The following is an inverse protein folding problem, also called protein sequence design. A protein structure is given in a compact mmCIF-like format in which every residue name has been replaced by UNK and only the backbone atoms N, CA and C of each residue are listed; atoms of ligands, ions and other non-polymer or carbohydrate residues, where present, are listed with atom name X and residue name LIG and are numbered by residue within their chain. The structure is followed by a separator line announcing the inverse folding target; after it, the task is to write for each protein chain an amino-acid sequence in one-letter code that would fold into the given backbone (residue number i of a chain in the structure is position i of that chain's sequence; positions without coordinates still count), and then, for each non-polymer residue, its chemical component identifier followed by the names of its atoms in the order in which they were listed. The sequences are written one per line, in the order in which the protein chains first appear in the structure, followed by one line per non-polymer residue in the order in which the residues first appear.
data_IF_832707678167
#
_entry.id   IF_832707678167
#
_cell.length_a   1.000
_cell.length_b   1.000
_cell.length_c   1.000
_cell.angle_alpha   90.00
_cell.angle_beta   90.00
_cell.angle_gamma   90.00
#
_symmetry.space_group_name_H-M   'P 1'
#
loop_
_entity.id
_entity.type
_entity.pdbx_description
1 polymer ?
#
# COMPACT_ATOMS: atom_id res chain seq x y z
N UNK A 1 11.57 1.95 -30.42
CA UNK A 1 11.61 3.06 -30.57
C UNK A 1 12.29 3.64 -30.76
N UNK A 2 12.62 4.98 -31.77
CA UNK A 2 12.99 5.61 -32.55
C UNK A 2 13.86 6.43 -32.22
N UNK A 3 15.13 6.59 -32.53
CA UNK A 3 16.15 7.22 -31.98
C UNK A 3 15.75 8.70 -31.53
N UNK A 4 15.21 9.50 -32.74
CA UNK A 4 14.67 10.85 -31.89
C UNK A 4 13.67 10.71 -30.80
N UNK A 5 12.76 9.99 -30.83
CA UNK A 5 11.88 10.00 -29.68
C UNK A 5 12.67 9.32 -28.36
N UNK A 6 13.63 8.71 -28.96
CA UNK A 6 14.04 8.29 -27.05
C UNK A 6 15.33 9.62 -26.59
N UNK A 7 15.66 10.26 -27.90
CA UNK A 7 16.45 11.38 -27.39
C UNK A 7 15.55 12.30 -26.84
N UNK A 8 14.23 12.26 -27.09
CA UNK A 8 13.07 13.43 -26.61
C UNK A 8 13.38 13.29 -25.05
N UNK A 9 12.76 11.36 -24.66
CA UNK A 9 12.66 11.12 -23.53
C UNK A 9 13.64 11.43 -22.55
N UNK A 10 14.77 11.82 -22.98
CA UNK A 10 15.90 11.66 -22.25
C UNK A 10 16.15 13.23 -21.56
N UNK A 11 16.02 13.88 -22.50
CA UNK A 11 15.84 15.13 -22.54
C UNK A 11 15.03 16.24 -21.86
N UNK A 12 13.88 15.45 -21.89
CA UNK A 12 12.37 16.21 -21.09
C UNK A 12 12.00 15.15 -19.90
N UNK A 13 12.35 13.34 -19.94
CA UNK A 13 12.29 12.84 -18.69
C UNK A 13 13.25 12.96 -17.49
N UNK A 14 13.19 13.03 -16.39
CA UNK A 14 13.79 12.99 -15.18
C UNK A 14 14.74 12.22 -15.38
N UNK A 15 16.34 12.48 -14.54
CA UNK A 15 17.37 11.15 -14.29
C UNK A 15 16.97 10.74 -12.77
N UNK A 16 17.55 9.82 -12.45
CA UNK A 16 17.79 9.43 -11.04
C UNK A 16 19.05 8.67 -11.43
N UNK A 17 20.17 9.21 -10.45
CA UNK A 17 21.76 8.85 -10.87
C UNK A 17 21.81 8.92 -8.88
N UNK A 18 22.50 7.31 -9.37
CA UNK A 18 23.08 6.74 -7.99
C UNK A 18 24.27 7.04 -8.30
N UNK A 19 25.10 7.15 -6.80
CA UNK A 19 26.46 7.00 -6.76
C UNK A 19 26.88 6.14 -5.66
N UNK A 20 28.08 5.83 -5.26
CA UNK A 20 28.53 4.29 -5.30
C UNK A 20 27.73 2.92 -4.27
N UNK A 21 26.76 2.87 -5.17
CA UNK A 21 25.70 1.80 -5.01
C UNK A 21 26.35 0.56 -4.39
N UNK A 22 26.71 -0.39 -3.96
CA UNK A 22 27.09 -1.72 -3.94
C UNK A 22 26.79 -2.79 -5.08
N UNK A 23 27.43 -3.17 -5.77
CA UNK A 23 27.29 -4.42 -6.24
C UNK A 23 26.19 -5.51 -5.91
N UNK A 24 25.01 -5.95 -6.87
CA UNK A 24 24.13 -6.79 -6.13
C UNK A 24 22.97 -6.28 -5.48
N UNK A 25 22.81 -5.06 -4.63
CA UNK A 25 21.95 -4.14 -4.41
C UNK A 25 20.77 -4.37 -5.12
N UNK A 26 19.77 -4.83 -4.73
CA UNK A 26 18.23 -4.85 -5.47
C UNK A 26 18.18 -2.99 -5.93
N UNK A 27 17.54 -2.77 -6.50
CA UNK A 27 17.04 -0.89 -6.73
C UNK A 27 15.61 -1.05 -7.72
N UNK A 28 15.01 -0.34 -7.31
CA UNK A 28 13.48 -0.17 -7.79
C UNK A 28 13.39 0.85 -7.91
N UNK A 29 12.06 0.97 -9.02
CA UNK A 29 11.58 2.14 -9.55
C UNK A 29 9.92 1.66 -9.67
N UNK A 30 9.33 2.13 -9.03
CA UNK A 30 7.53 1.81 -9.48
C UNK A 30 7.22 0.67 -9.10
N UNK A 31 7.36 -0.37 -10.36
CA UNK A 31 6.87 -1.85 -10.78
C UNK A 31 8.02 -2.28 -11.31
N UNK A 32 9.15 -1.58 -11.56
CA UNK A 32 10.61 -2.22 -11.89
C UNK A 32 11.49 -2.53 -11.31
N UNK A 33 11.88 -3.62 -10.84
CA UNK A 33 13.30 -4.11 -9.80
C UNK A 33 14.67 -4.17 -10.83
N UNK A 34 15.80 -3.90 -10.59
CA UNK A 34 16.65 -3.96 -11.09
C UNK A 34 18.10 -4.55 -10.07
N UNK A 35 19.18 -5.63 -10.25
CA UNK A 35 20.19 -5.57 -9.70
C UNK A 35 21.34 -4.95 -10.07
N UNK A 36 21.99 -4.42 -9.20
CA UNK A 36 23.46 -3.11 -9.52
C UNK A 36 24.14 -3.79 -9.83
N UNK A 37 24.30 -4.09 -11.51
CA UNK A 37 25.92 -4.20 -11.92
C UNK A 37 26.97 -3.26 -11.58
N UNK A 38 28.15 -3.73 -12.18
CA UNK A 38 29.39 -2.84 -12.32
C UNK A 38 29.37 -2.10 -12.49
N UNK A 39 28.37 -1.43 -13.82
CA UNK A 39 28.51 0.05 -14.58
C UNK A 39 27.46 1.11 -14.43
N UNK A 40 26.14 0.12 -13.36
CA UNK A 40 25.34 0.58 -12.92
C UNK A 40 24.95 1.93 -12.30
N UNK A 41 24.38 3.07 -12.56
CA UNK A 41 24.47 4.29 -12.11
C UNK A 41 23.07 4.76 -11.94
N UNK A 42 22.00 4.47 -12.45
CA UNK A 42 20.78 4.91 -12.13
C UNK A 42 19.61 4.56 -13.50
N UNK A 43 19.00 5.73 -13.57
CA UNK A 43 17.81 5.51 -14.55
C UNK A 43 17.62 6.84 -14.95
N UNK A 44 17.43 7.07 -16.35
CA UNK A 44 16.88 7.94 -16.96
C UNK A 44 15.58 7.36 -18.24
N UNK A 45 14.91 9.14 -18.55
CA UNK A 45 13.91 8.90 -19.47
C UNK A 45 12.50 8.54 -18.08
N UNK A 46 12.72 8.68 -16.66
CA UNK A 46 11.88 8.97 -15.61
C UNK A 46 10.71 10.05 -16.43
N UNK A 47 9.43 9.36 -16.39
CA UNK A 47 8.26 10.33 -16.86
C UNK A 47 8.01 11.28 -15.56
N UNK A 48 7.48 12.83 -15.75
CA UNK A 48 7.50 13.44 -14.72
C UNK A 48 6.21 12.96 -13.97
N UNK A 49 5.82 12.96 -12.82
CA UNK A 49 4.73 12.98 -11.52
C UNK A 49 5.86 12.33 -10.37
N UNK A 50 4.82 11.52 -9.77
CA UNK A 50 5.34 10.63 -8.33
C UNK A 50 6.21 8.78 -9.06
N UNK A 51 6.87 9.18 -7.94
CA UNK A 51 7.80 8.11 -8.08
C UNK A 51 7.98 7.51 -6.98
N UNK A 52 8.26 5.73 -6.98
CA UNK A 52 8.66 5.31 -6.05
C UNK A 52 9.64 4.67 -6.07
N UNK A 53 10.96 5.21 -5.61
CA UNK A 53 12.14 4.50 -5.41
C UNK A 53 12.71 3.67 -3.92
N UNK A 54 13.14 2.38 -4.52
CA UNK A 54 13.34 1.65 -3.29
C UNK A 54 14.69 0.65 -3.39
N UNK A 55 15.05 0.36 -2.29
CA UNK A 55 16.21 -0.56 -2.54
C UNK A 55 16.33 -2.03 -1.34
N UNK A 56 17.34 -2.96 -1.74
CA UNK A 56 17.60 -3.27 -0.46
C UNK A 56 19.14 -3.85 -0.72
N UNK A 57 19.75 -3.63 0.19
CA UNK A 57 21.38 -3.96 0.41
C UNK A 57 21.65 -5.49 0.34
N UNK A 58 22.68 -6.09 -0.48
CA UNK A 58 22.86 -7.15 -0.51
C UNK A 58 24.11 -7.49 0.50
N UNK A 59 24.35 -8.65 0.84
CA UNK A 59 26.12 -9.65 0.91
C UNK A 59 26.68 -9.17 -0.09
N UNK A 60 27.55 -9.89 0.36
CA UNK A 60 29.20 -9.97 -0.66
C UNK A 60 28.89 -10.83 -1.98
N UNK A 61 27.97 -11.68 -1.74
CA UNK A 61 27.45 -13.07 -2.17
C UNK A 61 26.49 -12.69 -3.19
N UNK A 62 25.12 -11.90 -3.60
CA UNK A 62 23.98 -11.60 -3.45
C UNK A 62 22.89 -12.34 -3.28
N UNK A 63 22.86 -12.97 -2.07
CA UNK A 63 22.07 -13.99 -2.18
C UNK A 63 21.33 -13.88 -0.88
N UNK A 64 21.80 -13.05 -0.17
CA UNK A 64 20.93 -12.41 1.60
C UNK A 64 20.70 -10.72 1.41
N UNK A 65 19.53 -10.17 1.43
CA UNK A 65 18.85 -9.24 1.25
C UNK A 65 18.78 -8.73 2.73
N UNK A 66 18.64 -7.32 2.94
CA UNK A 66 18.48 -6.34 4.27
C UNK A 66 16.72 -6.25 3.68
N UNK A 67 16.23 -5.48 4.85
CA UNK A 67 15.05 -4.77 4.59
C UNK A 67 14.77 -4.12 3.60
N UNK A 68 13.84 -3.69 2.96
CA UNK A 68 13.57 -3.08 1.69
C UNK A 68 13.27 -1.29 2.64
N UNK A 69 14.61 -0.17 2.11
CA UNK A 69 13.71 0.80 2.15
C UNK A 69 13.53 2.14 0.88
N UNK A 70 12.48 2.42 0.78
CA UNK A 70 11.56 3.20 0.09
C UNK A 70 11.11 4.60 0.38
N UNK A 71 11.17 5.62 -0.88
CA UNK A 71 11.12 6.63 -0.58
C UNK A 71 10.47 6.94 -2.14
N UNK A 72 9.40 8.32 -1.68
CA UNK A 72 8.88 9.13 -2.84
C UNK A 72 10.05 10.13 -3.75
N UNK A 73 9.33 10.35 -4.67
CA UNK A 73 10.23 11.38 -5.44
C UNK A 73 8.76 11.86 -6.40
N UNK A 74 8.74 13.60 -6.26
CA UNK A 74 8.17 14.29 -7.16
C UNK A 74 8.61 14.76 -8.32
N UNK A 75 8.98 13.90 -9.50
CA UNK A 75 10.00 14.13 -10.72
C UNK A 75 9.48 14.71 -11.62
N UNK A 76 10.56 16.23 -11.56
CA UNK A 76 9.52 17.36 -12.63
C UNK A 76 10.54 17.51 -13.88
N UNK A 77 9.80 17.97 -14.69
CA UNK A 77 10.47 17.39 -16.59
C UNK A 77 11.87 18.15 -16.37
N UNK A 78 12.72 17.27 -16.62
CA UNK A 78 14.25 17.55 -17.10
C UNK A 78 14.86 17.44 -15.84
N UNK A 79 14.54 16.91 -14.46
CA UNK A 79 14.87 16.90 -13.30
C UNK A 79 15.79 16.07 -13.26
N UNK A 80 17.42 16.18 -12.56
CA UNK A 80 18.57 15.46 -12.22
C UNK A 80 18.41 15.05 -10.66
N UNK A 81 17.86 13.94 -10.33
CA UNK A 81 17.95 13.75 -9.09
C UNK A 81 19.34 12.66 -8.43
N UNK A 82 19.92 13.31 -7.83
CA UNK A 82 21.34 12.64 -7.13
C UNK A 82 21.42 11.71 -5.68
N UNK A 83 21.46 11.25 -5.68
CA UNK A 83 21.79 10.13 -4.30
C UNK A 83 23.00 9.03 -4.10
N UNK A 84 23.54 9.29 -3.02
CA UNK A 84 24.91 8.50 -2.64
C UNK A 84 24.82 7.78 -1.77
N UNK A 85 25.07 6.63 -2.07
CA UNK A 85 25.33 5.20 -0.88
C UNK A 85 26.16 6.24 -0.09
N UNK A 86 25.78 5.88 1.28
CA UNK A 86 26.82 5.92 2.78
C UNK A 86 26.88 4.25 2.83
N UNK A 87 27.75 4.15 2.78
CA UNK A 87 28.74 2.79 3.18
C UNK A 87 28.13 2.74 5.00
N UNK A 88 28.68 3.24 5.74
CA UNK A 88 28.06 3.44 7.54
C UNK A 88 26.77 2.97 7.55
N UNK A 89 25.83 4.08 6.95
CA UNK A 89 24.44 3.49 7.37
C UNK A 89 23.40 2.92 6.46
N UNK A 90 24.61 2.05 4.88
CA UNK A 90 23.90 1.35 3.96
C UNK A 90 22.08 1.88 3.91
N UNK A 91 22.50 3.26 3.14
CA UNK A 91 21.36 4.26 2.94
C UNK A 91 21.91 4.83 1.79
N UNK A 92 20.57 5.60 1.33
CA UNK A 92 20.88 6.53 0.02
C UNK A 92 20.36 8.06 0.54
N UNK A 93 21.59 8.24 0.65
CA UNK A 93 21.04 10.09 1.11
C UNK A 93 21.10 11.08 0.00
N UNK A 94 21.05 12.73 0.68
CA UNK A 94 20.84 13.43 -0.05
C UNK A 94 22.11 14.06 -0.09
N UNK A 95 22.89 14.81 -1.65
CA UNK A 95 23.97 15.49 -1.05
C UNK A 95 23.86 16.69 -0.79
N UNK A 96 25.36 17.58 -0.75
CA UNK A 96 24.92 19.03 -0.71
C UNK A 96 24.42 20.06 -1.96
N UNK A 97 24.04 20.77 -1.73
CA UNK A 97 23.52 21.37 -3.37
C UNK A 97 24.20 21.93 -4.46
N UNK A 98 25.37 21.76 -4.01
CA UNK A 98 26.93 22.12 -4.63
C UNK A 98 27.27 20.66 -5.60
N UNK A 99 27.17 20.04 -4.89
CA UNK A 99 27.25 18.81 -5.25
C UNK A 99 26.33 17.85 -6.15
N UNK A 100 25.36 17.88 -6.14
CA UNK A 100 24.35 17.75 -6.85
C UNK A 100 23.94 18.45 -8.20
N UNK A 101 24.27 19.72 -7.74
CA UNK A 101 24.48 20.79 -8.96
C UNK A 101 25.15 20.13 -10.06
N UNK A 102 26.62 20.10 -9.66
CA UNK A 102 27.72 19.50 -10.14
C UNK A 102 27.40 18.05 -10.84
N UNK A 103 26.89 16.84 -10.59
CA UNK A 103 26.31 15.89 -10.91
C UNK A 103 25.40 15.99 -11.88
N UNK A 104 24.56 17.12 -11.71
CA UNK A 104 23.56 17.29 -12.72
C UNK A 104 23.78 17.96 -13.99
N UNK A 105 24.59 19.17 -14.11
CA UNK A 105 25.56 19.33 -15.12
C UNK A 105 26.07 18.16 -16.08
N UNK A 106 26.85 17.17 -15.15
CA UNK A 106 27.24 16.05 -16.05
C UNK A 106 26.17 15.19 -16.40
N UNK A 107 25.37 14.97 -16.07
CA UNK A 107 24.33 14.04 -16.21
C UNK A 107 23.81 14.53 -17.79
N UNK A 108 23.47 15.79 -17.68
CA UNK A 108 22.84 16.81 -18.85
C UNK A 108 23.60 16.97 -19.78
N UNK A 109 24.92 16.95 -19.72
CA UNK A 109 26.02 16.46 -20.75
C UNK A 109 26.09 15.11 -21.75
N UNK A 110 25.48 14.12 -20.83
CA UNK A 110 25.53 12.73 -20.96
C UNK A 110 26.86 12.17 -20.77
N UNK A 111 27.38 12.85 -19.70
CA UNK A 111 28.61 11.37 -19.37
C UNK A 111 28.24 10.52 -18.62
N UNK A 112 27.24 10.44 -17.80
CA UNK A 112 26.41 9.34 -17.68
C UNK A 112 26.00 8.33 -18.36
N UNK A 113 25.45 8.45 -19.75
CA UNK A 113 24.56 7.80 -20.68
C UNK A 113 24.82 6.48 -20.30
N UNK A 114 25.71 5.57 -21.11
CA UNK A 114 25.77 4.53 -21.05
C UNK A 114 26.05 4.06 -19.80
N UNK A 115 25.59 4.51 -18.55
CA UNK A 115 26.04 3.91 -16.88
C UNK A 115 24.21 3.97 -16.78
N UNK A 116 23.34 4.76 -17.53
CA UNK A 116 22.12 4.66 -17.12
C UNK A 116 21.21 3.73 -17.67
N UNK A 117 20.29 3.26 -17.09
CA UNK A 117 19.28 2.41 -17.61
C UNK A 117 18.16 3.06 -18.05
N UNK A 118 17.61 2.80 -19.37
CA UNK A 118 16.18 3.54 -19.30
C UNK A 118 15.19 3.01 -18.91
N UNK A 119 13.94 4.37 -18.18
CA UNK A 119 12.97 3.47 -17.22
C UNK A 119 11.86 2.82 -18.71
N UNK A 120 11.53 1.48 -18.29
CA UNK A 120 10.32 0.86 -19.12
C UNK A 120 8.96 1.53 -18.81
N UNK A 121 9.26 2.18 -20.08
CA UNK A 121 8.17 2.89 -20.60
C UNK A 121 6.72 2.18 -21.01
N UNK A 122 7.11 1.31 -21.37
CA UNK A 122 5.60 0.06 -21.48
C UNK A 122 5.17 0.02 -20.12
N UNK A 123 5.31 -0.06 -19.13
CA UNK A 123 5.09 -0.37 -17.75
C UNK A 123 4.50 1.07 -16.74
N UNK A 124 4.85 2.11 -17.62
CA UNK A 124 4.40 3.73 -17.09
C UNK A 124 2.81 3.52 -16.72
N UNK A 125 2.20 2.71 -17.90
CA UNK A 125 0.49 2.93 -17.75
C UNK A 125 -0.19 2.21 -16.52
N UNK A 126 0.61 0.84 -16.36
CA UNK A 126 -0.04 0.28 -14.79
C UNK A 126 0.68 1.02 -13.55
N UNK A 127 1.65 1.65 -13.93
CA UNK A 127 2.62 2.85 -12.30
C UNK A 127 1.51 3.69 -12.08
N UNK A 128 0.70 4.60 -13.59
CA UNK A 128 0.39 5.66 -13.10
C UNK A 128 -1.36 5.42 -12.77
N UNK A 129 -2.22 4.04 -13.20
CA UNK A 129 -3.18 3.56 -12.36
C UNK A 129 -3.12 3.41 -10.77
N UNK A 130 -1.65 2.94 -10.48
CA UNK A 130 -1.75 2.90 -9.09
C UNK A 130 -1.28 4.12 -7.85
N UNK A 131 -0.61 5.13 -8.50
CA UNK A 131 -0.45 6.68 -8.76
C UNK A 131 -0.89 7.82 -8.88
N UNK A 132 -1.73 7.72 -9.65
CA UNK A 132 -2.66 8.67 -10.22
C UNK A 132 -3.10 9.77 -9.05
N UNK A 133 -3.48 9.74 -8.07
CA UNK A 133 -4.21 10.51 -6.85
C UNK A 133 -3.08 10.91 -5.88
N UNK A 134 -1.73 10.56 -6.30
CA UNK A 134 -0.75 10.71 -5.41
C UNK A 134 -0.22 11.85 -5.89
N UNK A 135 0.36 13.38 -4.75
CA UNK A 135 0.40 13.98 -5.12
C UNK A 135 1.55 15.08 -4.57
N UNK A 136 2.19 15.98 -4.81
CA UNK A 136 2.92 16.34 -3.68
C UNK A 136 2.92 16.62 -2.18
N UNK A 137 1.74 17.34 -1.96
CA UNK A 137 0.52 17.65 -0.76
C UNK A 137 0.37 16.07 -0.31
N UNK A 138 0.49 14.83 -0.42
CA UNK A 138 0.08 14.22 0.03
C UNK A 138 1.20 13.65 0.36
N UNK A 139 2.62 13.11 -0.53
CA UNK A 139 3.82 12.92 -0.15
C UNK A 139 4.37 13.84 0.96
N UNK A 140 3.98 15.19 1.31
CA UNK A 140 5.11 15.86 2.00
C UNK A 140 4.10 15.85 3.60
N UNK A 141 3.15 15.43 3.62
CA UNK A 141 1.72 15.30 4.62
C UNK A 141 2.27 14.17 5.48
N UNK A 142 2.27 12.45 4.24
CA UNK A 142 2.35 11.40 5.08
C UNK A 142 4.02 11.29 5.68
N UNK A 143 4.57 11.42 4.48
CA UNK A 143 6.23 11.10 4.63
C UNK A 143 6.65 10.79 6.26
N UNK A 144 7.69 9.84 6.01
CA UNK A 144 8.02 10.22 7.60
C UNK A 144 9.54 11.33 7.44
N UNK A 145 9.50 11.86 8.94
CA UNK A 145 10.90 12.60 8.90
C UNK A 145 11.99 11.85 8.41
N UNK A 146 12.60 12.14 6.86
CA UNK A 146 13.94 11.62 6.30
C UNK A 146 13.44 10.98 4.85
N UNK A 147 11.54 11.17 4.80
CA UNK A 147 11.24 10.70 3.91
C UNK A 147 11.86 9.19 3.46
N UNK A 148 12.73 8.14 4.41
CA UNK A 148 12.40 6.94 4.00
C UNK A 148 11.46 5.82 4.88
N UNK A 149 11.06 5.25 4.08
CA UNK A 149 10.44 4.13 4.25
C UNK A 149 10.43 2.79 4.63
N UNK A 150 10.55 1.71 6.33
CA UNK A 150 11.32 0.62 5.66
C UNK A 150 10.61 -0.08 6.75
N UNK A 151 10.60 -1.48 6.87
CA UNK A 151 9.65 -1.69 8.13
C UNK A 151 10.47 -1.85 9.17
N UNK A 152 12.21 -1.72 9.46
CA UNK A 152 12.77 -1.16 10.66
C UNK A 152 12.55 0.02 11.36
N UNK A 153 11.99 0.95 10.70
CA UNK A 153 11.65 2.29 11.13
C UNK A 153 10.22 2.17 11.71
N UNK A 154 9.09 1.54 11.45
CA UNK A 154 7.70 1.38 12.26
C UNK A 154 7.81 1.26 13.40
N UNK A 155 7.07 2.19 14.09
CA UNK A 155 6.62 1.98 15.96
C UNK A 155 6.03 0.77 16.51
N UNK A 156 6.46 0.36 17.51
CA UNK A 156 5.47 -0.51 17.76
C UNK A 156 4.26 0.33 18.61
N UNK A 157 4.77 1.51 18.38
CA UNK A 157 3.88 2.10 19.39
C UNK A 157 2.57 2.91 18.63
N UNK A 158 1.44 2.44 18.39
CA UNK A 158 0.64 3.14 18.42
C UNK A 158 -0.75 2.26 18.05
N UNK A 159 -1.73 1.71 18.60
CA UNK A 159 -2.87 1.55 18.17
C UNK A 159 -3.33 0.22 17.23
N UNK A 160 -2.33 0.22 16.72
CA UNK A 160 -2.40 -0.46 15.27
C UNK A 160 -1.72 -1.91 15.12
N UNK A 161 -1.47 -2.34 16.49
CA UNK A 161 -0.77 -3.84 16.50
C UNK A 161 -1.75 -4.70 15.85
N UNK A 162 -0.82 -6.07 15.20
CA UNK A 162 -1.01 -6.96 14.74
C UNK A 162 -1.92 -7.47 15.24
N UNK A 163 -3.29 -8.42 15.29
CA UNK A 163 -4.48 -8.45 16.56
C UNK A 163 -4.97 -9.86 15.10
N UNK A 164 -4.72 -9.92 14.14
CA UNK A 164 -5.23 -11.10 13.41
C UNK A 164 -4.33 -12.35 13.36
N UNK A 165 -4.41 -13.56 13.44
CA UNK A 165 -3.09 -14.31 12.57
C UNK A 165 -2.63 -14.11 11.02
N UNK A 166 -3.09 -13.74 10.78
CA UNK A 166 -2.53 -13.04 9.48
C UNK A 166 -1.72 -12.02 9.63
N UNK A 167 -2.37 -10.87 10.08
CA UNK A 167 -1.45 -9.54 10.78
C UNK A 167 -0.16 -10.29 11.26
N UNK A 168 -0.29 -11.01 11.97
CA UNK A 168 0.96 -11.62 12.97
C UNK A 168 1.94 -12.66 11.72
N UNK A 169 1.46 -13.31 11.19
CA UNK A 169 1.88 -14.00 10.26
C UNK A 169 2.80 -13.07 9.31
N UNK A 170 1.87 -12.36 8.44
CA UNK A 170 2.16 -10.68 7.66
C UNK A 170 3.78 -10.55 8.64
N UNK A 171 3.52 -9.96 10.06
CA UNK A 171 4.83 -9.19 10.62
C UNK A 171 5.76 -10.54 10.78
N UNK A 172 5.83 -11.11 11.05
CA UNK A 172 6.55 -12.46 11.04
C UNK A 172 7.63 -12.66 10.03
N UNK A 173 6.80 -12.52 8.68
CA UNK A 173 7.30 -12.70 7.64
C UNK A 173 8.28 -11.43 7.13
N UNK A 174 7.58 -10.22 7.57
CA UNK A 174 8.09 -8.58 7.41
C UNK A 174 9.39 -8.62 7.48
N UNK A 175 9.20 -8.65 9.17
CA UNK A 175 10.29 -8.75 10.26
C UNK A 175 11.44 -9.87 10.40
N UNK A 176 11.26 -10.91 9.48
CA UNK A 176 12.02 -12.34 9.31
C UNK A 176 13.86 -11.94 8.96
N UNK A 177 13.97 -10.37 9.04
CA UNK A 177 15.68 -10.39 8.56
C UNK A 177 16.36 -10.01 9.72
N UNK A 178 17.45 -10.81 10.01
CA UNK A 178 18.46 -11.48 11.15
C UNK A 178 18.89 -9.91 11.18
N UNK A 179 18.55 -8.44 10.74
CA UNK A 179 19.58 -7.23 10.57
C UNK A 179 18.17 -5.95 11.70
N UNK A 180 17.86 -7.08 12.54
CA UNK A 180 17.59 -5.13 13.75
C UNK A 180 18.43 -4.75 14.26
N UNK A 181 19.20 -3.51 14.14
CA UNK A 181 19.67 -3.00 14.92
C UNK A 181 18.90 -2.42 15.94
N UNK A 182 19.18 -2.03 17.02
CA UNK A 182 18.26 -1.37 18.13
C UNK A 182 18.30 0.22 17.53
N UNK A 183 16.90 0.64 17.07
CA UNK A 183 16.96 2.26 16.83
C UNK A 183 16.79 3.04 18.45
N UNK A 184 17.40 3.51 18.36
CA UNK A 184 17.10 4.71 19.56
C UNK A 184 14.55 4.98 19.36
N UNK A 185 14.44 4.52 20.41
CA UNK A 185 13.32 4.28 20.99
C UNK A 185 12.49 5.66 21.51
N UNK A 186 12.59 6.88 20.48
CA UNK A 186 12.68 8.11 20.55
C UNK A 186 12.14 8.92 19.91
N UNK A 187 12.03 8.59 18.73
CA UNK A 187 11.54 8.98 17.24
C UNK A 187 10.59 8.44 16.76
N UNK A 188 9.44 8.71 16.00
CA UNK A 188 8.37 8.66 15.38
C UNK A 188 8.78 8.40 13.65
N UNK A 189 9.67 7.30 13.62
CA UNK A 189 10.13 7.55 12.18
C UNK A 189 8.89 6.58 11.17
N UNK A 190 8.07 6.25 11.55
CA UNK A 190 6.88 5.80 10.77
C UNK A 190 6.14 6.78 10.01
N UNK A 191 5.08 6.64 9.18
CA UNK A 191 4.64 7.51 8.12
C UNK A 191 3.33 8.15 9.19
N UNK A 192 2.80 9.37 8.73
CA UNK A 192 2.08 10.59 9.22
C UNK A 192 0.73 10.02 8.54
N UNK A 193 -0.07 8.84 8.95
CA UNK A 193 -1.07 8.45 8.15
C UNK A 193 -2.25 8.66 9.08
N UNK A 194 -3.80 8.82 8.23
CA UNK A 194 -4.38 9.73 8.78
C UNK A 194 -5.44 8.65 9.81
N UNK A 195 -5.98 8.94 11.19
CA UNK A 195 -6.07 8.00 11.58
C UNK A 195 -7.94 7.50 11.52
N UNK A 196 -7.69 6.71 11.52
CA UNK A 196 -9.01 5.86 11.14
C UNK A 196 -9.73 5.06 12.64
N UNK A 197 -10.40 4.97 12.95
CA UNK A 197 -11.20 4.78 14.48
C UNK A 197 -11.79 3.35 13.77
N UNK A 198 -11.60 2.20 14.19
CA UNK A 198 -12.14 1.32 14.13
C UNK A 198 -13.34 0.72 14.02
N UNK A 199 -13.49 1.30 15.77
CA UNK A 199 -14.72 1.35 15.99
C UNK A 199 -15.02 3.25 16.57
N UNK A 200 -16.28 3.59 16.60
CA UNK A 200 -16.58 4.92 17.24
C UNK A 200 -17.25 4.66 18.18
N UNK A 201 -16.48 4.84 19.10
CA UNK A 201 -17.07 5.41 20.60
C UNK A 201 -17.39 5.99 21.25
N UNK A 202 -18.23 6.87 21.67
CA UNK A 202 -18.81 8.23 21.90
C UNK A 202 -19.37 7.50 22.84
N UNK A 203 -19.21 8.94 24.51
CA UNK A 203 -19.74 8.25 25.97
C UNK A 203 -20.99 9.01 25.63
N UNK A 204 -21.53 9.49 25.37
CA UNK A 204 -22.49 10.69 25.11
C UNK A 204 -23.69 10.45 24.31
N UNK A 205 -23.50 9.40 23.32
CA UNK A 205 -24.78 8.71 22.44
C UNK A 205 -24.98 7.99 22.66
N UNK A 206 -26.48 7.31 22.81
CA UNK A 206 -27.47 6.04 22.94
C UNK A 206 -27.02 4.96 22.29
N UNK A 207 -27.06 3.92 22.78
CA UNK A 207 -26.67 2.39 22.63
C UNK A 207 -27.20 2.02 20.87
N UNK A 208 -28.29 3.05 20.48
CA UNK A 208 -28.57 2.47 19.26
C UNK A 208 -28.15 3.26 17.94
N UNK A 209 -27.87 4.31 18.35
CA UNK A 209 -27.36 5.74 17.82
C UNK A 209 -25.83 4.92 17.45
N UNK A 210 -25.17 4.72 18.76
CA UNK A 210 -23.78 4.09 18.29
C UNK A 210 -23.32 2.88 17.46
N UNK A 211 -25.09 1.94 18.01
CA UNK A 211 -25.10 0.57 16.83
C UNK A 211 -24.92 1.12 15.18
N UNK A 212 -25.93 2.34 14.97
CA UNK A 212 -26.31 2.26 13.59
C UNK A 212 -24.81 3.26 13.07
N UNK A 213 -23.74 4.01 14.12
CA UNK A 213 -22.36 4.92 13.00
C UNK A 213 -21.93 3.65 13.24
N UNK A 214 -21.62 2.63 13.73
CA UNK A 214 -20.69 1.45 13.52
C UNK A 214 -20.79 0.57 12.33
N UNK A 215 -22.64 0.05 12.09
CA UNK A 215 -23.04 -0.67 11.10
C UNK A 215 -22.93 0.85 9.44
N UNK A 216 -23.15 1.55 9.70
CA UNK A 216 -22.73 2.15 8.27
C UNK A 216 -21.76 3.42 8.74
N UNK A 217 -20.42 3.63 7.85
CA UNK A 217 -18.98 3.95 8.40
C UNK A 217 -19.42 5.61 7.17
N UNK A 218 -20.39 6.06 6.64
CA UNK A 218 -20.62 6.86 5.98
C UNK A 218 -20.80 8.45 7.06
N UNK A 219 -21.01 8.07 7.89
CA UNK A 219 -20.73 9.15 9.03
C UNK A 219 -19.08 9.57 9.23
N UNK A 220 -18.55 8.94 9.53
CA UNK A 220 -17.15 8.59 9.84
C UNK A 220 -16.41 9.05 8.46
N UNK A 221 -16.53 8.45 7.41
CA UNK A 221 -15.98 9.18 6.33
C UNK A 221 -16.20 10.83 5.85
N UNK A 222 -17.35 10.88 6.46
CA UNK A 222 -17.72 12.44 6.61
C UNK A 222 -16.86 13.43 6.93
N UNK A 223 -16.86 12.79 8.28
CA UNK A 223 -16.19 13.44 9.59
C UNK A 223 -14.54 14.02 9.08
N UNK A 224 -13.94 12.40 8.67
CA UNK A 224 -12.41 12.57 8.19
C UNK A 224 -12.37 13.03 6.72
N UNK A 225 -13.22 13.09 6.12
CA UNK A 225 -13.39 14.31 4.65
C UNK A 225 -13.25 16.09 5.41
N UNK A 226 -14.33 16.17 6.19
CA UNK A 226 -13.92 17.26 6.12
C UNK A 226 -12.69 18.02 7.22
N UNK A 227 -12.97 17.19 8.33
CA UNK A 227 -10.82 17.33 9.23
C UNK A 227 -9.74 17.04 8.14
N UNK A 228 -9.83 16.02 8.31
CA UNK A 228 -8.53 15.78 7.56
C UNK A 228 -8.06 16.42 5.98
N UNK A 229 -9.17 16.28 5.46
CA UNK A 229 -8.91 16.64 3.89
C UNK A 229 -9.43 17.62 3.87
N UNK A 230 -10.27 18.53 4.52
CA UNK A 230 -10.95 19.65 3.97
C UNK A 230 -12.43 19.73 2.47
N UNK A 231 -12.39 18.81 2.83
CA UNK A 231 -13.34 17.84 1.85
C UNK A 231 -13.23 17.28 0.23
N UNK A 232 -11.85 17.32 0.06
CA UNK A 232 -11.45 17.15 -1.16
C UNK A 232 -11.48 15.89 -1.05
N UNK A 233 -11.67 15.02 -1.72
CA UNK A 233 -12.00 13.32 -1.98
C UNK A 233 -10.83 12.88 -2.77
N UNK A 234 -9.83 13.58 -3.34
CA UNK A 234 -8.91 13.20 -4.17
C UNK A 234 -7.90 12.58 -3.44
N UNK A 235 -7.61 13.58 -2.15
CA UNK A 235 -6.87 13.57 -1.21
C UNK A 235 -6.35 12.70 -0.16
N UNK A 236 -7.63 11.57 -0.22
CA UNK A 236 -8.36 10.39 0.86
C UNK A 236 -7.61 9.42 -0.59
N UNK A 237 -8.03 9.28 -1.58
CA UNK A 237 -7.55 8.54 -2.45
C UNK A 237 -6.08 8.42 -2.69
N UNK A 238 -5.27 10.16 -2.74
CA UNK A 238 -3.93 10.08 -2.37
C UNK A 238 -3.24 9.05 -1.48
N UNK A 239 -4.12 9.43 -0.32
CA UNK A 239 -3.05 8.88 0.72
C UNK A 239 -4.09 6.82 0.58
N UNK A 240 -4.97 6.48 0.54
CA UNK A 240 -5.10 5.46 -0.07
C UNK A 240 -4.16 4.45 -1.61
N UNK A 241 -3.46 5.12 -2.23
CA UNK A 241 -2.66 4.65 -3.15
C UNK A 241 -1.05 4.60 -2.31
N UNK A 242 -1.27 5.56 -1.93
CA UNK A 242 0.21 5.85 -1.18
C UNK A 242 0.30 4.80 -0.19
N UNK A 243 -0.61 4.85 0.52
CA UNK A 243 -0.39 3.02 1.87
C UNK A 243 -0.32 1.71 0.74
N UNK A 244 -1.22 1.27 -0.33
CA UNK A 244 -0.88 0.24 -1.43
C UNK A 244 0.79 0.23 -1.49
N UNK A 245 1.32 1.22 -2.64
CA UNK A 245 2.61 1.37 -2.85
C UNK A 245 3.75 1.18 -1.66
N UNK A 246 3.48 2.01 -0.68
CA UNK A 246 4.28 1.71 0.53
C UNK A 246 4.58 0.19 1.35
N UNK A 247 2.93 -0.36 1.22
CA UNK A 247 3.18 -2.00 1.39
C UNK A 247 3.50 -2.50 0.20
N UNK A 248 2.91 -2.68 -0.48
CA UNK A 248 3.86 -3.78 -1.96
C UNK A 248 4.99 -3.54 -2.32
N UNK A 249 5.65 -2.34 -2.28
CA UNK A 249 7.06 -2.23 -2.78
C UNK A 249 8.04 -2.11 -1.38
N UNK A 250 7.41 -1.26 -0.74
CA UNK A 250 8.49 -0.69 0.34
C UNK A 250 8.12 -2.01 1.83
N UNK A 251 7.16 -2.93 1.56
CA UNK A 251 7.36 -3.96 2.68
C UNK A 251 7.06 -3.14 4.29
N UNK A 252 5.94 -2.19 3.83
CA UNK A 252 5.79 -1.62 5.33
C UNK A 252 4.51 -2.02 5.77
N UNK A 253 4.28 -2.53 6.95
CA UNK A 253 3.12 -3.05 7.81
C UNK A 253 2.58 -1.98 7.74
N UNK A 254 2.74 -1.05 8.84
CA UNK A 254 1.62 0.25 8.93
C UNK A 254 1.18 0.83 7.89
N UNK A 255 1.72 0.85 6.63
CA UNK A 255 1.16 1.03 5.45
C UNK A 255 0.04 -0.01 5.23
N UNK A 256 0.32 -1.37 5.10
CA UNK A 256 -0.72 -2.35 4.82
C UNK A 256 -1.72 -1.83 6.10
N UNK A 257 -1.67 -1.60 7.17
CA UNK A 257 -3.25 -1.75 8.35
C UNK A 257 -3.71 -0.50 7.49
N UNK A 258 -3.10 0.56 7.19
CA UNK A 258 -3.86 1.61 7.00
C UNK A 258 -4.38 1.76 5.34
N UNK A 259 -3.66 0.89 4.88
CA UNK A 259 -4.56 0.38 3.09
C UNK A 259 -5.83 -0.38 3.67
N UNK A 260 -5.81 -1.56 4.72
CA UNK A 260 -6.89 -2.14 5.63
C UNK A 260 -7.95 -1.45 6.40
N UNK A 261 -7.25 -0.49 6.36
CA UNK A 261 -8.42 0.53 7.27
C UNK A 261 -9.16 1.49 6.44
N UNK A 262 -8.46 2.11 5.57
CA UNK A 262 -9.07 2.68 4.47
C UNK A 262 -9.99 1.69 3.63
N UNK A 263 -9.86 0.74 3.39
CA UNK A 263 -10.90 -0.30 2.48
C UNK A 263 -12.07 -0.74 3.31
N UNK A 264 -11.70 -0.78 4.58
CA UNK A 264 -12.93 -1.23 5.77
C UNK A 264 -14.11 0.03 5.93
N UNK A 265 -13.35 1.33 6.12
CA UNK A 265 -14.11 2.54 6.31
C UNK A 265 -14.84 2.31 5.07
N UNK A 266 -14.26 2.65 3.68
CA UNK A 266 -15.02 2.60 2.56
C UNK A 266 -16.27 1.54 2.01
N UNK A 267 -15.77 0.36 2.12
CA UNK A 267 -16.49 -0.91 1.83
C UNK A 267 -17.83 -1.16 2.56
N UNK A 268 -17.19 0.19 4.33
CA UNK A 268 -18.51 -0.19 5.14
C UNK A 268 -19.26 0.86 5.31
N UNK A 269 -19.15 1.61 3.97
CA UNK A 269 -20.24 2.48 3.81
C UNK A 269 -21.50 1.95 3.10
N UNK A 270 -22.70 2.67 3.56
CA UNK A 270 -23.78 1.89 2.98
C UNK A 270 -24.85 3.36 2.36
N UNK A 271 -24.66 4.44 2.66
CA UNK A 271 -25.42 5.70 1.92
C UNK A 271 -24.49 6.33 1.01
N UNK A 272 -23.16 6.28 1.59
CA UNK A 272 -22.08 7.26 1.00
C UNK A 272 -22.09 7.04 -0.77
N UNK A 273 -22.01 5.54 -1.24
CA UNK A 273 -22.06 4.70 -2.58
C UNK A 273 -23.02 5.55 -3.23
N UNK A 274 -24.52 5.05 -3.03
CA UNK A 274 -25.41 5.30 -3.01
C UNK A 274 -26.45 6.42 -3.60
N UNK A 275 -25.96 7.62 -2.40
CA UNK A 275 -26.68 8.78 -2.36
C UNK A 275 -25.75 9.86 -2.27
N UNK A 276 -24.32 10.18 -1.23
CA UNK A 276 -24.15 11.28 -1.12
C UNK A 276 -22.25 11.26 -2.10
N UNK A 277 -22.11 10.40 -2.03
CA UNK A 277 -20.55 10.32 -2.80
C UNK A 277 -20.20 8.85 -3.88
N UNK A 278 -21.42 9.08 -4.43
CA UNK A 278 -21.62 8.57 -5.94
C UNK A 278 -20.08 8.15 -6.57
N UNK A 279 -19.44 9.33 -7.01
CA UNK A 279 -18.41 9.84 -7.74
C UNK A 279 -17.03 9.54 -6.90
N UNK A 280 -16.80 9.99 -5.59
CA UNK A 280 -15.40 8.88 -5.16
C UNK A 280 -15.64 7.24 -4.74
N UNK A 281 -16.66 6.54 -4.67
CA UNK A 281 -16.87 5.40 -4.80
C UNK A 281 -16.50 4.78 -6.27
N UNK A 282 -17.05 5.34 -7.15
CA UNK A 282 -16.50 4.97 -8.42
C UNK A 282 -15.03 5.35 -8.97
N UNK A 283 -14.57 6.35 -7.99
CA UNK A 283 -13.40 6.55 -7.95
C UNK A 283 -12.26 5.58 -7.23
N UNK A 284 -12.94 5.44 -6.18
CA UNK A 284 -12.22 4.18 -5.07
C UNK A 284 -12.29 2.87 -5.92
N UNK A 285 -13.31 2.16 -6.41
CA UNK A 285 -13.42 0.81 -6.61
C UNK A 285 -12.66 0.74 -7.85
N UNK A 286 -12.53 1.95 -8.70
CA UNK A 286 -11.66 1.74 -10.18
C UNK A 286 -10.24 1.59 -9.51
N UNK A 287 -9.74 2.52 -8.31
CA UNK A 287 -8.57 2.35 -7.55
C UNK A 287 -7.85 0.82 -6.89
N UNK A 288 -9.36 0.62 -6.09
CA UNK A 288 -8.88 -1.00 -5.67
C UNK A 288 -8.87 -1.92 -7.00
N UNK A 289 -9.72 -1.79 -7.73
CA UNK A 289 -9.27 -2.64 -8.84
C UNK A 289 -8.11 -2.72 -9.72
N UNK A 290 -7.76 -1.85 -9.53
CA UNK A 290 -6.22 -1.58 -9.99
C UNK A 290 -5.16 -2.25 -9.47
N UNK A 291 -5.51 -1.92 -7.84
CA UNK A 291 -4.23 -2.29 -7.26
C UNK A 291 -4.31 -4.06 -6.97
N UNK A 292 -5.40 -4.65 -6.70
CA UNK A 292 -5.93 -5.82 -6.69
C UNK A 292 -5.41 -6.35 -7.63
N UNK A 293 -5.90 -5.76 -9.29
CA UNK A 293 -5.20 -6.38 -10.41
C UNK A 293 -3.97 -6.35 -10.73
N UNK A 294 -3.08 -5.53 -10.25
CA UNK A 294 -1.58 -5.51 -10.11
C UNK A 294 -0.95 -6.18 -8.99
N UNK A 295 -1.60 -6.47 -7.91
CA UNK A 295 -1.05 -7.49 -7.03
C UNK A 295 -1.08 -8.63 -6.96
N UNK A 296 -2.53 -9.38 -7.85
CA UNK A 296 -3.02 -10.61 -7.79
C UNK A 296 -2.48 -11.55 -9.44
N UNK A 297 -1.57 -10.55 -10.04
CA UNK A 297 -0.94 -10.64 -11.37
C UNK A 297 -0.09 -11.86 -10.97
N UNK A 298 -0.07 -13.18 -11.00
CA UNK A 298 0.80 -14.12 -11.30
C UNK A 298 1.69 -13.95 -12.36
N UNK A 299 2.98 -14.11 -11.74
CA UNK A 299 4.10 -13.72 -12.76
C UNK A 299 3.83 -14.27 -14.02
N UNK A 300 3.74 -13.48 -15.22
CA UNK A 300 4.10 -13.80 -16.68
C UNK A 300 5.61 -13.35 -16.63
N UNK A 301 6.23 -13.93 -15.94
CA UNK A 301 7.78 -13.45 -16.50
C UNK A 301 8.40 -14.47 -17.17
N UNK A 302 8.11 -14.62 -18.30
CA UNK A 302 9.70 -15.50 -19.11
C UNK A 302 10.73 -14.18 -19.17
N UNK A 303 11.03 -13.60 -18.48
CA UNK A 303 11.92 -12.76 -17.76
C UNK A 303 12.71 -14.14 -17.05
N UNK A 304 14.21 -14.48 -17.76
CA UNK A 304 15.16 -15.62 -17.66
C UNK A 304 16.33 -14.58 -16.71
N UNK A 305 15.87 -15.10 -15.58
CA UNK A 305 16.63 -14.42 -14.15
C UNK A 305 16.19 -13.59 -12.89
N UNK A 306 15.34 -13.66 -12.80
CA UNK A 306 14.65 -12.83 -12.04
C UNK A 306 14.29 -14.08 -11.30
N UNK A 307 15.72 -14.71 -10.10
CA UNK A 307 15.54 -15.73 -9.25
C UNK A 307 14.76 -14.91 -8.05
N UNK A 308 14.13 -16.09 -7.69
CA UNK A 308 13.09 -15.94 -6.40
C UNK A 308 13.74 -15.08 -5.20
N UNK A 309 13.25 -13.63 -5.03
CA UNK A 309 13.85 -12.89 -3.59
C UNK A 309 13.03 -11.68 -3.04
N UNK A 310 12.04 -11.08 -3.84
CA UNK A 310 12.04 -9.54 -3.57
C UNK A 310 10.39 -9.68 -4.01
N UNK A 311 9.58 -10.31 -4.57
CA UNK A 311 8.20 -9.71 -4.25
C UNK A 311 7.27 -10.61 -2.85
N UNK A 312 7.03 -9.79 -2.39
CA UNK A 312 5.83 -9.96 -1.47
C UNK A 312 4.82 -10.13 -2.25
N UNK A 313 4.25 -10.96 -3.10
CA UNK A 313 3.36 -10.87 -4.14
C UNK A 313 2.20 -11.63 -3.11
N UNK A 314 1.05 -10.25 -3.08
CA UNK A 314 -0.06 -11.42 -2.20
C UNK A 314 -0.28 -12.41 -2.21
N UNK A 315 0.12 -12.90 -0.62
CA UNK A 315 0.00 -14.75 -0.61
C UNK A 315 -1.18 -14.65 -0.93
N UNK A 316 -1.97 -15.97 -1.77
CA UNK A 316 -3.00 -16.30 -1.91
C UNK A 316 -3.53 -16.66 -0.42
N UNK A 317 -2.60 -17.06 0.71
CA UNK A 317 -3.13 -17.42 2.07
C UNK A 317 -3.41 -15.68 2.65
N UNK A 318 -3.25 -15.17 2.47
CA UNK A 318 -3.42 -13.54 2.69
C UNK A 318 -4.91 -13.19 2.43
N UNK A 319 -5.33 -13.91 1.22
CA UNK A 319 -6.88 -13.47 0.39
C UNK A 319 -7.64 -14.55 0.44
N UNK A 320 -7.62 -15.18 1.56
CA UNK A 320 -8.32 -16.46 1.65
C UNK A 320 -9.97 -16.05 1.80
N UNK A 321 -11.09 -17.09 1.60
CA UNK A 321 -12.06 -16.47 1.66
C UNK A 321 -12.65 -16.11 3.21
N UNK A 322 -11.82 -16.62 4.20
CA UNK A 322 -12.05 -16.00 5.36
C UNK A 322 -11.51 -14.57 5.62
N UNK A 323 -10.58 -14.29 4.70
CA UNK A 323 -9.98 -12.71 4.49
C UNK A 323 -11.25 -11.32 4.57
N UNK A 324 -10.47 -10.57 5.78
CA UNK A 324 -11.86 -8.78 5.77
C UNK A 324 -12.43 -8.71 4.32
N UNK A 325 -11.09 -9.18 3.48
CA UNK A 325 -11.57 -8.23 1.66
C UNK A 325 -12.74 -8.79 1.01
N UNK A 326 -13.13 -10.30 1.64
CA UNK A 326 -14.11 -11.27 1.21
C UNK A 326 -15.48 -10.72 1.93
N UNK A 327 -15.52 -10.75 3.01
CA UNK A 327 -16.32 -9.95 3.43
C UNK A 327 -17.29 -8.67 3.08
N UNK A 328 -15.76 -7.74 3.35
CA UNK A 328 -16.55 -6.34 2.86
C UNK A 328 -16.64 -6.45 1.66
N UNK A 329 -16.12 -7.35 0.53
CA UNK A 329 -16.95 -6.84 -0.97
C UNK A 329 -17.97 -7.52 -1.13
N UNK A 330 -18.38 -8.79 -0.57
CA UNK A 330 -19.76 -9.28 -0.33
C UNK A 330 -20.47 -8.85 -0.17
N UNK A 331 -20.68 -7.44 0.98
CA UNK A 331 -21.47 -6.82 2.20
C UNK A 331 -21.50 -5.88 0.74
N UNK A 332 -20.07 -5.22 0.32
CA UNK A 332 -20.40 -4.08 -0.61
C UNK A 332 -21.10 -4.29 -2.22
N UNK A 333 -20.57 -5.52 -2.59
CA UNK A 333 -21.54 -6.03 -4.13
C UNK A 333 -23.32 -6.16 -3.78
N UNK A 334 -23.31 -6.83 -2.86
CA UNK A 334 -24.91 -7.35 -1.92
C UNK A 334 -25.31 -5.76 -2.36
N UNK A 335 -24.92 -4.44 -1.39
CA UNK A 335 -25.48 -3.10 -1.67
C UNK A 335 -25.67 -2.42 -2.93
N UNK A 336 -24.42 -2.45 -3.73
CA UNK A 336 -24.40 -1.67 -4.55
C UNK A 336 -25.21 -2.11 -5.97
N UNK A 337 -25.44 -4.08 -6.17
CA UNK A 337 -25.98 -4.59 -7.27
C UNK A 337 -27.22 -4.82 -6.69
N UNK A 338 -28.00 -4.52 -5.83
CA UNK A 338 -29.46 -5.18 -5.25
C UNK A 338 -29.95 -3.12 -5.33
N UNK A 339 -29.06 -2.15 -5.60
CA UNK A 339 -29.46 -1.19 -5.11
C UNK A 339 -30.83 -0.71 -6.47
N UNK A 340 -32.11 0.20 -6.21
CA UNK A 340 -32.95 0.17 -7.17
C UNK A 340 -32.22 1.07 -8.11
N UNK A 341 -31.34 2.53 -7.77
CA UNK A 341 -30.81 3.03 -8.09
C UNK A 341 -29.45 3.56 -7.98
N UNK A 342 -28.60 3.06 -8.63
CA UNK A 342 -26.97 3.55 -8.53
C UNK A 342 -26.68 3.85 -10.01
N UNK A 343 -25.32 4.84 -9.87
CA UNK A 343 -24.61 5.46 -10.61
C UNK A 343 -24.49 4.21 -11.71
N UNK A 344 -24.29 4.67 -12.52
CA UNK A 344 -23.70 3.78 -13.95
C UNK A 344 -22.27 2.84 -13.82
N UNK A 345 -21.72 4.36 -13.85
CA UNK A 345 -20.37 3.87 -13.46
C UNK A 345 -19.96 3.17 -12.73
N UNK A 346 -20.29 3.98 -10.79
CA UNK A 346 -20.10 2.94 -9.93
C UNK A 346 -20.54 1.46 -10.22
N UNK A 347 -21.54 1.19 -10.73
CA UNK A 347 -21.62 -0.27 -11.08
C UNK A 347 -21.45 -0.96 -12.10
N UNK A 348 -20.44 -0.16 -13.38
CA UNK A 348 -20.30 -0.95 -13.99
C UNK A 348 -18.48 -1.65 -13.68
N UNK A 349 -17.92 -0.73 -12.39
CA UNK A 349 -16.71 -0.89 -12.47
C UNK A 349 -16.60 -1.57 -10.64
N UNK A 350 -18.01 -1.72 -10.39
CA UNK A 350 -18.02 -2.91 -8.85
C UNK A 350 -18.26 -4.39 -9.81
N UNK A 351 -18.85 -4.39 -10.99
CA UNK A 351 -18.79 -5.56 -11.94
C UNK A 351 -17.74 -6.28 -12.26
N UNK A 352 -16.54 -5.11 -12.73
CA UNK A 352 -15.34 -5.53 -12.96
C UNK A 352 -14.33 -5.99 -11.50
N UNK A 353 -14.46 -5.09 -10.62
CA UNK A 353 -13.74 -5.56 -9.49
C UNK A 353 -14.53 -7.28 -9.02
N UNK A 354 -15.94 -7.61 -9.02
CA UNK A 354 -16.26 -8.81 -8.79
C UNK A 354 -15.90 -9.62 -9.41
N UNK A 355 -15.77 -9.52 -10.78
CA UNK A 355 -15.19 -10.66 -11.62
C UNK A 355 -14.00 -10.43 -11.72
N UNK A 356 -12.90 -9.55 -11.47
CA UNK A 356 -12.15 -9.81 -11.37
C UNK A 356 -11.26 -10.83 -9.75
N UNK A 357 -11.94 -10.95 -9.02
CA UNK A 357 -12.00 -11.63 -7.86
C UNK A 357 -12.07 -12.98 -7.99
N UNK A 358 -13.76 -12.92 -8.09
CA UNK A 358 -13.98 -14.34 -8.68
C UNK A 358 -13.50 -15.03 -9.77
N UNK A 359 -12.55 -14.53 -10.54
CA UNK A 359 -11.64 -14.98 -11.77
C UNK A 359 -10.71 -15.43 -11.12
N UNK A 360 -9.53 -14.69 -10.15
CA UNK A 360 -8.58 -14.88 -9.67
C UNK A 360 -7.94 -15.50 -8.72
N UNK A 361 -9.07 -15.05 -7.45
CA UNK A 361 -8.93 -16.19 -6.27
C UNK A 361 -10.16 -17.25 -6.20
N UNK A 362 -11.04 -17.20 -7.17
CA UNK A 362 -11.83 -18.49 -7.05
C UNK A 362 -13.22 -17.77 -5.87
N UNK A 363 -13.09 -16.76 -5.57
CA UNK A 363 -14.23 -16.36 -4.55
C UNK A 363 -15.41 -16.43 -5.07
N UNK A 364 -16.62 -16.87 -3.86
CA UNK A 364 -18.12 -16.90 -4.68
C UNK A 364 -19.06 -16.21 -3.89
N UNK A 365 -19.31 -15.02 -4.59
CA UNK A 365 -20.34 -13.85 -4.62
C UNK A 365 -21.48 -14.17 -4.58
N UNK A 366 -22.18 -15.22 -4.76
CA UNK A 366 -23.47 -15.73 -5.50
C UNK A 366 -23.96 -15.85 -4.37
N UNK A 367 -25.35 -15.95 -3.78
CA UNK A 367 -26.71 -16.09 -3.25
C UNK A 367 -27.17 -17.44 -3.12
N UNK A 368 -26.37 -18.12 -2.25
CA UNK A 368 -27.20 -18.92 -1.84
C UNK A 368 -28.87 -18.61 -1.68
N UNK A 369 -29.73 -18.89 -2.33
CA UNK A 369 -31.22 -18.98 -2.49
C UNK A 369 -31.68 -19.95 -0.84
N UNK A 370 -32.40 -18.83 -0.13
CA UNK A 370 -33.26 -19.30 0.66
C UNK A 370 -33.35 -20.91 1.84
N UNK A 371 -33.47 -20.59 2.42
CA UNK A 371 -33.65 -21.42 3.83
C UNK A 371 -32.25 -21.70 4.60
N UNK A 372 -31.63 -21.18 5.14
CA UNK A 372 -30.48 -21.04 6.51
C UNK A 372 -30.99 -19.99 7.39
N UNK A 373 -32.15 -19.96 7.74
CA UNK A 373 -32.03 -18.71 8.55
C UNK A 373 -31.70 -19.27 10.34
N UNK A 374 -30.13 -19.13 10.36
CA UNK A 374 -29.52 -19.38 11.93
C UNK A 374 -28.19 -18.75 11.43
N UNK A 375 -28.01 -17.47 11.77
CA UNK A 375 -26.85 -16.96 11.57
C UNK A 375 -26.08 -17.59 12.94
N UNK A 376 -25.19 -18.63 12.42
CA UNK A 376 -23.78 -18.85 13.25
C UNK A 376 -23.00 -18.22 12.53
N UNK A 377 -22.38 -17.00 13.03
CA UNK A 377 -21.13 -16.85 13.07
C UNK A 377 -20.34 -17.27 14.16
N UNK A 378 -19.76 -18.23 13.68
CA UNK A 378 -18.82 -18.99 14.15
C UNK A 378 -17.13 -18.14 13.83
N UNK A 379 -16.68 -17.27 12.52
CA UNK A 379 -15.98 -17.23 12.50
C UNK A 379 -15.76 -15.64 11.80
N UNK A 380 -16.64 -14.76 11.81
CA UNK A 380 -16.40 -13.09 11.99
C UNK A 380 -15.13 -12.66 13.00
N UNK A 381 -14.03 -12.57 11.94
CA UNK A 381 -12.96 -11.79 12.64
C UNK A 381 -12.89 -10.67 13.81
N UNK A 382 -14.64 -10.21 13.78
CA UNK A 382 -14.61 -8.93 14.42
C UNK A 382 -16.17 -9.46 15.46
N UNK A 383 -16.11 -11.00 15.68
CA UNK A 383 -16.63 -11.65 16.75
C UNK A 383 -16.28 -10.65 17.91
N UNK A 384 -17.17 -10.26 19.08
CA UNK A 384 -16.82 -10.21 20.33
C UNK A 384 -16.64 -11.60 21.19
N UNK A 385 -14.88 -11.43 21.34
CA UNK A 385 -14.56 -12.62 22.32
C UNK A 385 -15.65 -12.84 23.54
N UNK A 386 -15.92 -14.14 23.72
CA UNK A 386 -16.56 -14.27 24.54
C UNK A 386 -16.20 -15.08 25.59
N UNK A 387 -15.38 -14.14 26.64
CA UNK A 387 -15.06 -14.93 28.39
C UNK A 387 -16.33 -15.77 28.75
N UNK A 388 -16.28 -16.62 28.72
CA UNK A 388 -17.28 -17.38 29.25
C UNK A 388 -16.17 -17.64 30.82
N UNK A 389 -17.28 -16.58 31.51
CA UNK A 389 -17.19 -16.73 33.31
C UNK A 389 -17.72 -18.35 33.92
N UNK A 390 -16.01 -18.34 34.55
CA UNK A 390 -16.22 -19.73 35.00
C UNK A 390 -17.65 -19.60 36.24
N UNK A 391 -18.64 -20.64 35.83
CA UNK A 391 -20.01 -20.81 36.59
C UNK A 391 -19.58 -21.32 38.35
N UNK A 392 -20.34 -20.72 39.03
CA UNK A 392 -20.06 -21.01 40.44
C UNK A 392 -20.13 -22.29 40.39
N UNK A 393 -18.78 -22.24 41.36
CA UNK A 393 -19.25 -23.98 41.88
C UNK A 393 -19.79 -24.47 42.89
N UNK A 394 -20.93 -25.30 41.99
CA UNK A 394 -21.98 -25.55 43.43
C UNK A 394 -20.97 -26.71 44.27
N UNK A 395 -20.51 -26.61 45.52
CA UNK A 395 -20.18 -26.94 46.10
C UNK A 395 -21.37 -27.78 47.13
N UNK A 396 -22.07 -28.95 46.53
CA UNK A 396 -23.17 -29.24 47.37
C UNK A 396 -22.45 -30.45 48.47
N UNK A 397 -22.37 -30.02 49.56
CA UNK A 397 -22.22 -30.51 50.82
C UNK A 397 -23.64 -31.21 50.85
N UNK A 398 -22.86 -32.50 50.96
CA UNK A 398 -23.72 -34.04 51.38
C UNK A 398 -23.73 -33.98 52.47
N UNK A 399 -24.12 -33.47 53.93
CA UNK A 399 -24.44 -34.20 54.56
C UNK A 399 -25.23 -35.19 54.68
N UNK A 400 -25.07 -36.25 55.25
CA UNK A 400 -25.70 -37.64 55.92
C UNK A 400 -24.86 -38.84 56.16
#
# INVERSE_FOLDING_TARGET
MDPETALGFVKHGSTLLFLDVPQFTLVGIDTQMFSVGPAFKGIKMIPPGPHFVYYSSSNRDGDEFSPIIGFFIDASPSEVIVRKWDQQEERLVKLSEEEEERYSQAVKSLEFDRQLGPYTLSQYGDWKQLSNYITKSIMERIEPIGGEITVACESEMVGNTPKTSMEKALAEQLCSSKFSRPLDKYQRRGCYYTSIPRVVKHKEIRGQELTSLNLDKTQLLESILTTDYGGAEDLLLGEFQFAFISFLMGQSLDAFLQWKSLVSLLLGCTEAPLHTRSHLFMKFIKVIYHQLKYGLQKEHTDTVGAEKGAFTLLDESWLSADSFLHHLCKDFFLLVLEAPVVDGDLLSWTRKLKELLEDTLGWDFQQRSGVDGAYHEEDDEYAPVVEMLDGPDHNEGSAA
#
